data_IF_338678928446
#
_entry.id   IF_338678928446
#
_cell.length_a   1.000
_cell.length_b   1.000
_cell.length_c   1.000
_cell.angle_alpha   90.00
_cell.angle_beta   90.00
_cell.angle_gamma   90.00
#
_symmetry.space_group_name_H-M   'P 1'
#
loop_
_entity.id
_entity.type
_entity.pdbx_description
1 polymer ?
#
# COMPACT_ATOMS: atom_id res chain seq x y z
N UNK A 1 -13.01 -0.06 -2.83
CA UNK A 1 -12.63 -1.68 -2.77
C UNK A 1 -13.60 -2.13 -1.82
N UNK A 2 -14.01 -1.90 -0.68
CA UNK A 2 -15.23 -2.05 0.06
C UNK A 2 -16.68 -2.14 -0.31
N UNK A 3 -16.86 -1.26 -0.98
CA UNK A 3 -18.29 -2.00 -2.27
C UNK A 3 -18.25 -2.79 -3.14
N UNK A 4 -17.42 -3.19 -3.49
CA UNK A 4 -16.67 -4.32 -4.77
C UNK A 4 -17.14 -5.77 -4.29
N UNK A 5 -16.35 -5.82 -2.53
CA UNK A 5 -16.17 -6.94 -1.77
C UNK A 5 -18.01 -6.81 -1.39
N UNK A 6 -18.73 -5.79 -0.59
CA UNK A 6 -19.96 -6.10 -0.56
C UNK A 6 -20.94 -6.52 -1.43
N UNK A 7 -20.26 -6.49 -2.44
CA UNK A 7 -20.77 -7.07 -4.28
C UNK A 7 -20.50 -8.37 -4.30
N UNK A 8 -19.50 -8.78 -3.45
CA UNK A 8 -19.42 -10.16 -4.07
C UNK A 8 -17.68 -10.14 -4.59
N UNK A 9 -17.16 -8.93 -5.43
CA UNK A 9 -15.92 -9.69 -5.71
C UNK A 9 -14.93 -9.83 -4.82
N UNK A 10 -14.40 -10.89 -4.86
CA UNK A 10 -12.88 -11.50 -4.01
C UNK A 10 -11.65 -12.36 -4.88
N UNK A 11 -11.38 -11.08 -6.28
CA UNK A 11 -10.87 -11.37 -6.86
C UNK A 11 -9.46 -10.21 -6.51
N UNK A 12 -10.12 -8.84 -5.87
CA UNK A 12 -9.15 -7.81 -5.78
C UNK A 12 -8.92 -7.01 -4.57
N UNK A 13 -7.62 -6.60 -4.17
CA UNK A 13 -7.39 -6.08 -3.30
C UNK A 13 -6.86 -4.87 -3.23
N UNK A 14 -7.38 -3.97 -2.29
CA UNK A 14 -6.44 -2.78 -1.92
C UNK A 14 -4.85 -3.07 -1.52
N UNK A 15 -4.27 -2.33 -1.93
CA UNK A 15 -2.81 -2.51 -0.93
C UNK A 15 -2.23 -1.28 0.02
N UNK A 16 -2.83 -1.13 1.30
CA UNK A 16 -3.32 -0.22 2.24
C UNK A 16 -1.41 -0.11 2.89
N UNK A 17 -1.01 1.10 3.25
CA UNK A 17 0.34 1.43 3.84
C UNK A 17 -0.64 0.45 5.61
N UNK A 18 0.93 0.60 6.61
CA UNK A 18 0.85 0.47 8.27
C UNK A 18 0.19 1.07 8.87
N UNK A 19 -0.07 2.35 7.74
CA UNK A 19 -1.07 3.30 9.15
C UNK A 19 -2.34 2.57 8.64
N UNK A 20 -3.08 1.74 8.11
CA UNK A 20 -4.52 1.13 7.84
C UNK A 20 -4.36 0.00 8.68
N UNK A 21 -5.74 -0.28 8.82
CA UNK A 21 -6.13 -1.62 9.37
C UNK A 21 -6.19 -2.57 8.45
N UNK A 22 -6.06 -4.28 8.63
CA UNK A 22 -6.20 -5.01 8.17
C UNK A 22 -7.54 -5.14 7.38
N UNK A 23 -8.51 -5.47 6.35
CA UNK A 23 -9.43 -5.35 6.05
C UNK A 23 -9.59 -6.72 4.70
N UNK A 24 -11.06 -7.03 4.53
CA UNK A 24 -10.96 -8.27 3.67
C UNK A 24 -10.40 -8.06 2.24
N UNK A 25 -10.85 -6.72 2.09
CA UNK A 25 -10.78 -6.14 0.90
C UNK A 25 -9.32 -5.07 0.79
N UNK A 26 -8.69 -5.31 2.00
CA UNK A 26 -7.32 -4.32 1.92
C UNK A 26 -6.27 -4.97 2.72
N UNK A 27 -5.23 -5.20 1.99
CA UNK A 27 -4.01 -5.96 2.32
C UNK A 27 -3.16 -4.94 3.06
N UNK A 28 -2.78 -4.98 4.14
CA UNK A 28 -1.53 -4.43 4.86
C UNK A 28 -0.12 -5.36 4.80
N UNK A 29 0.83 -4.65 5.09
CA UNK A 29 2.17 -5.10 5.42
C UNK A 29 2.30 -5.77 6.96
N UNK A 30 2.30 -6.95 6.92
CA UNK A 30 2.93 -7.80 8.10
C UNK A 30 4.37 -7.66 8.56
N UNK A 31 4.25 -7.24 10.02
CA UNK A 31 5.49 -6.73 10.90
C UNK A 31 6.22 -7.42 11.39
N UNK A 32 7.59 -7.66 11.36
CA UNK A 32 8.25 -8.56 12.32
C UNK A 32 8.40 -9.83 11.91
N UNK A 33 8.82 -10.17 10.80
CA UNK A 33 8.93 -11.29 10.16
C UNK A 33 10.32 -11.72 10.20
N UNK A 34 10.27 -12.99 10.33
CA UNK A 34 11.35 -13.99 10.60
C UNK A 34 11.60 -14.29 8.95
N UNK A 35 13.21 -14.40 8.57
CA UNK A 35 13.67 -14.82 7.62
C UNK A 35 13.19 -16.09 6.94
N UNK A 36 12.99 -16.12 5.30
CA UNK A 36 12.67 -17.44 5.08
C UNK A 36 11.18 -17.85 5.23
N UNK A 37 10.36 -17.16 6.18
CA UNK A 37 9.17 -17.32 5.98
C UNK A 37 7.94 -16.71 5.26
N UNK A 38 6.67 -17.38 5.20
CA UNK A 38 5.68 -16.83 3.80
C UNK A 38 5.16 -15.80 3.96
N UNK A 39 5.15 -15.25 5.44
CA UNK A 39 4.55 -13.88 5.49
C UNK A 39 6.06 -13.16 5.53
N UNK A 40 7.43 -12.94 5.04
CA UNK A 40 8.46 -12.33 4.61
C UNK A 40 8.05 -12.09 3.12
N UNK A 41 7.90 -13.23 2.44
CA UNK A 41 7.30 -13.25 0.51
C UNK A 41 6.42 -12.51 0.40
N UNK A 42 5.37 -12.60 1.35
CA UNK A 42 4.68 -11.52 1.23
C UNK A 42 4.52 -10.34 1.33
N UNK A 43 5.31 -10.03 2.33
CA UNK A 43 5.67 -8.62 2.97
C UNK A 43 6.47 -8.03 1.42
N UNK A 44 7.51 -8.87 1.29
CA UNK A 44 8.39 -8.20 0.14
C UNK A 44 7.66 -8.01 -0.80
N UNK A 45 6.82 -8.77 -1.54
CA UNK A 45 6.26 -8.73 -2.85
C UNK A 45 5.28 -7.24 -2.30
N UNK A 46 4.65 -7.28 -1.46
CA UNK A 46 3.35 -6.20 -1.05
C UNK A 46 4.36 -5.04 -1.20
N UNK A 47 5.78 -4.95 -0.56
CA UNK A 47 6.36 -3.53 -0.29
C UNK A 47 7.02 -3.40 -2.03
N UNK A 48 7.51 -4.42 -2.50
CA UNK A 48 7.43 -4.14 -4.59
C UNK A 48 6.30 -3.57 -5.57
N UNK A 49 5.53 -4.07 -5.00
CA UNK A 49 4.29 -3.64 -5.19
C UNK A 49 3.77 -1.94 -4.98
N UNK A 50 4.20 -1.56 -3.62
CA UNK A 50 3.82 -0.25 -3.46
C UNK A 50 5.27 0.92 -3.67
N UNK A 51 6.09 0.53 -3.85
CA UNK A 51 7.70 1.01 -4.03
C UNK A 51 6.77 1.76 -5.62
N UNK A 52 6.40 1.22 -6.52
CA UNK A 52 5.76 2.08 -7.59
C UNK A 52 4.88 2.80 -7.38
N UNK A 53 4.14 3.15 -6.78
CA UNK A 53 3.27 4.13 -6.45
C UNK A 53 4.04 5.02 -5.66
N UNK A 54 4.41 4.92 -4.63
CA UNK A 54 5.41 5.90 -3.97
C UNK A 54 6.49 6.51 -4.39
N UNK A 55 6.77 5.75 -5.58
CA UNK A 55 8.03 6.65 -6.28
C UNK A 55 6.88 7.72 -7.05
N UNK A 56 5.89 7.03 -8.22
CA UNK A 56 4.86 8.26 -8.61
C UNK A 56 4.51 9.70 -7.87
N UNK A 57 4.24 8.91 -6.63
CA UNK A 57 3.87 10.43 -6.03
C UNK A 57 5.28 10.82 -5.18
N UNK A 58 6.13 10.40 -5.47
CA UNK A 58 7.55 11.61 -4.84
C UNK A 58 7.89 12.36 -6.55
N UNK A 59 7.44 11.96 -7.29
CA UNK A 59 7.25 12.78 -8.68
C UNK A 59 6.44 14.01 -8.94
N UNK A 60 4.98 13.34 -8.69
CA UNK A 60 3.90 14.30 -8.24
C UNK A 60 4.21 15.37 -7.40
N UNK A 61 4.94 14.82 -6.21
CA UNK A 61 5.05 15.84 -5.11
C UNK A 61 6.21 16.89 -5.52
N UNK A 62 6.89 16.36 -6.32
CA UNK A 62 7.91 17.45 -6.87
C UNK A 62 7.72 18.16 -8.32
N UNK A 63 6.65 17.80 -8.79
CA UNK A 63 6.25 19.31 -9.86
C UNK A 63 4.91 19.54 -9.03
N UNK A 64 4.15 19.26 -8.14
CA UNK A 64 3.64 20.17 -7.50
C UNK A 64 4.38 21.00 -6.35
N UNK A 65 5.27 21.18 -6.35
CA UNK A 65 5.74 21.77 -5.29
C UNK A 65 5.51 22.85 -4.71
N UNK A 66 4.98 24.09 -6.03
CA UNK A 66 4.11 25.35 -5.28
C UNK A 66 3.18 24.81 -4.76
N UNK A 67 2.37 23.98 -4.61
CA UNK A 67 1.21 23.60 -3.83
C UNK A 67 2.09 22.95 -2.53
N UNK A 68 2.67 22.60 -2.53
CA UNK A 68 2.62 21.70 -1.40
C UNK A 68 3.46 22.95 0.22
N UNK A 69 2.38 22.93 0.90
CA UNK A 69 2.60 23.30 2.32
C UNK A 69 3.69 23.73 3.51
N UNK A 70 4.92 22.89 2.71
CA UNK A 70 6.18 22.89 3.25
C UNK A 70 7.11 24.08 3.13
N UNK A 71 6.65 24.92 2.30
CA UNK A 71 7.18 26.22 1.87
C UNK A 71 7.00 27.24 3.13
N UNK A 72 7.67 27.12 4.02
CA UNK A 72 7.98 27.56 5.12
C UNK A 72 9.92 27.29 5.69
#
# INVERSE_FOLDING_TARGET
MKRHFDNGDRRTWLLGDDGYPLEPWLMTPIKNQHLGTPERRYTDAHGSARNTIERCFGVLKSVFRCLSHQRQ
#
